data_IF_421699133141
#
_entry.id   IF_421699133141
#
_cell.length_a   1.000
_cell.length_b   1.000
_cell.length_c   1.000
_cell.angle_alpha   90.00
_cell.angle_beta   90.00
_cell.angle_gamma   90.00
#
_symmetry.space_group_name_H-M   'P 1'
#
loop_
_entity.id
_entity.type
_entity.pdbx_description
1 polymer ?
#
# COMPACT_ATOMS: atom_id res chain seq x y z
N UNK A 1 0.19 14.76 0.27
CA UNK A 1 -1.07 13.69 0.19
C UNK A 1 -0.98 13.17 -1.00
N UNK A 2 -1.13 11.36 -1.07
CA UNK A 2 -1.49 10.31 -1.53
C UNK A 2 -2.66 9.93 -2.14
N UNK A 3 -2.57 9.67 -3.56
CA UNK A 3 -3.44 8.76 -4.41
C UNK A 3 -4.10 7.61 -3.46
N UNK A 4 -5.32 7.44 -3.85
CA UNK A 4 -5.65 6.18 -3.58
C UNK A 4 -4.87 4.40 -4.28
N UNK A 5 -4.82 3.59 -3.47
CA UNK A 5 -3.86 2.28 -4.55
C UNK A 5 -5.04 1.86 -5.27
N UNK A 6 -5.05 1.13 -6.35
CA UNK A 6 -5.81 -0.10 -6.83
C UNK A 6 -4.64 -0.94 -7.49
N UNK A 7 -5.61 -2.23 -7.84
CA UNK A 7 -4.83 -3.55 -7.71
C UNK A 7 -3.85 -3.67 -8.90
N UNK A 8 -3.75 -2.52 -9.88
CA UNK A 8 -2.74 -3.03 -10.95
C UNK A 8 -1.88 -2.46 -10.68
N UNK A 9 -1.44 -1.29 -9.90
CA UNK A 9 -0.33 -1.12 -9.23
C UNK A 9 0.67 -1.99 -8.63
N UNK A 10 1.68 -2.01 -8.86
CA UNK A 10 2.61 -3.26 -8.41
C UNK A 10 2.95 -2.69 -7.37
N UNK A 11 3.79 -3.47 -6.13
CA UNK A 11 4.11 -3.66 -4.56
C UNK A 11 4.98 -2.30 -4.68
N UNK A 12 6.00 -2.17 -5.98
CA UNK A 12 7.15 -1.21 -6.03
C UNK A 12 6.29 -0.09 -5.71
N UNK A 13 5.80 0.51 -6.76
CA UNK A 13 4.99 1.95 -7.11
C UNK A 13 4.32 1.76 -5.26
N UNK A 14 3.66 1.58 -4.91
CA UNK A 14 3.09 1.17 -3.81
C UNK A 14 4.28 1.37 -2.40
N UNK A 15 4.80 0.91 -2.50
CA UNK A 15 6.24 1.13 -1.50
C UNK A 15 6.87 2.23 -1.44
N UNK A 16 6.89 3.33 -2.69
CA UNK A 16 7.60 4.21 -3.13
C UNK A 16 6.68 5.54 -3.13
N UNK A 17 5.37 5.55 -3.04
CA UNK A 17 4.64 6.09 -2.08
C UNK A 17 4.73 6.29 -1.18
N UNK A 18 5.12 5.86 0.08
CA UNK A 18 5.01 6.43 1.41
C UNK A 18 6.04 5.01 2.56
N UNK A 19 6.58 5.66 3.13
CA UNK A 19 7.41 4.60 3.96
C UNK A 19 6.59 3.65 5.01
N UNK A 20 5.17 4.34 5.09
CA UNK A 20 4.37 3.94 6.15
C UNK A 20 3.48 2.49 5.14
N UNK A 21 3.52 2.61 4.13
CA UNK A 21 2.73 1.68 3.22
C UNK A 21 3.80 0.73 2.82
N UNK A 22 5.18 0.99 2.58
CA UNK A 22 6.62 0.28 2.96
C UNK A 22 6.01 -1.06 3.98
N UNK A 23 5.96 -0.38 5.00
CA UNK A 23 5.78 -0.96 6.64
C UNK A 23 4.53 -1.77 6.08
N UNK A 24 3.21 -1.48 5.99
CA UNK A 24 2.34 -2.38 5.65
C UNK A 24 2.11 -3.33 4.94
N UNK A 25 3.11 -3.35 3.39
CA UNK A 25 2.88 -4.59 2.84
C UNK A 25 4.06 -4.99 3.47
N UNK A 26 4.80 -4.80 3.79
CA UNK A 26 5.98 -5.84 4.64
C UNK A 26 5.10 -6.78 5.64
N UNK A 27 4.23 -6.23 6.43
CA UNK A 27 3.27 -6.74 7.92
C UNK A 27 2.44 -8.21 6.87
N UNK A 28 1.84 -7.77 5.23
CA UNK A 28 1.23 -8.56 4.71
C UNK A 28 1.85 -10.02 4.13
N UNK A 29 3.20 -9.63 4.19
CA UNK A 29 3.92 -11.04 4.10
C UNK A 29 4.73 -11.23 3.11
N UNK A 30 3.93 -9.87 1.97
CA UNK A 30 4.50 -10.31 0.28
C UNK A 30 6.22 -10.23 0.28
N UNK A 31 6.76 -11.09 -0.43
CA UNK A 31 8.04 -11.37 -1.22
C UNK A 31 8.41 -9.94 -2.23
N UNK A 32 8.81 -8.51 -0.73
CA UNK A 32 9.18 -7.65 -1.58
C UNK A 32 10.66 -8.05 -2.35
N UNK A 33 11.23 -9.07 -2.00
CA UNK A 33 12.47 -9.35 -3.17
C UNK A 33 12.09 -9.41 -4.43
N UNK A 34 11.46 -10.25 -4.45
CA UNK A 34 11.24 -11.43 -5.70
C UNK A 34 10.38 -10.74 -6.50
N UNK A 35 9.20 -10.21 -6.09
CA UNK A 35 7.64 -10.13 -6.35
C UNK A 35 7.39 -8.22 -6.76
N UNK A 36 8.41 -8.00 -6.26
CA UNK A 36 7.84 -6.15 -6.31
C UNK A 36 7.51 -5.37 -7.68
N UNK A 37 7.49 -6.23 -8.53
CA UNK A 37 7.29 -5.72 -9.97
C UNK A 37 6.11 -6.57 -10.15
N UNK A 38 5.55 -7.34 -9.69
CA UNK A 38 3.96 -7.83 -9.21
C UNK A 38 2.85 -6.54 -9.21
N UNK A 39 2.17 -6.60 -10.14
CA UNK A 39 0.72 -6.09 -9.55
C UNK A 39 0.28 -6.46 -8.01
N UNK A 40 -0.25 -5.69 -7.16
CA UNK A 40 -0.83 -6.18 -5.77
C UNK A 40 -2.00 -7.31 -5.88
N UNK A 41 -2.49 -7.20 -7.02
CA UNK A 41 -3.64 -8.69 -7.50
C UNK A 41 -2.70 -10.00 -7.80
N UNK A 42 -1.83 -9.65 -8.66
CA UNK A 42 -0.92 -11.30 -9.19
C UNK A 42 -0.29 -11.46 -7.50
N UNK A 43 0.32 -10.59 -6.98
CA UNK A 43 1.12 -10.99 -5.33
C UNK A 43 0.19 -11.40 -4.40
N UNK A 44 -1.16 -10.84 -4.39
CA UNK A 44 -2.32 -11.25 -3.59
C UNK A 44 -2.48 -12.86 -4.09
N UNK A 45 -2.61 -13.20 -5.26
CA UNK A 45 -2.91 -14.51 -5.90
C UNK A 45 -1.83 -15.68 -5.76
N UNK A 46 -0.87 -15.09 -5.86
CA UNK A 46 0.61 -15.91 -5.41
C UNK A 46 0.47 -16.44 -4.02
N UNK A 47 -0.11 -15.75 -3.26
CA UNK A 47 0.07 -15.82 -1.97
C UNK A 47 -1.51 -16.58 -1.14
N UNK A 48 -2.23 -16.60 -2.23
CA UNK A 48 -3.84 -17.10 -1.73
C UNK A 48 -4.40 -15.94 -0.67
N UNK A 49 -3.88 -14.45 -1.12
CA UNK A 49 -4.70 -13.21 -0.09
C UNK A 49 -5.99 -12.90 -1.22
N UNK A 50 -6.90 -12.46 -0.67
CA UNK A 50 -7.98 -11.37 -1.06
C UNK A 50 -7.64 -10.41 -1.25
N UNK A 51 -7.29 -10.09 -2.63
CA UNK A 51 -7.37 -8.81 -3.38
C UNK A 51 -7.67 -7.53 -2.76
N UNK A 52 -9.07 -7.62 -2.17
CA UNK A 52 -9.79 -7.05 -2.10
C UNK A 52 -9.48 -6.41 -0.52
N UNK A 53 -9.79 -7.25 0.02
CA UNK A 53 -8.77 -7.25 1.50
C UNK A 53 -7.66 -6.52 1.50
N UNK A 54 -7.16 -6.73 1.25
CA UNK A 54 -5.75 -6.00 1.13
C UNK A 54 -5.79 -4.24 0.59
N UNK A 55 -6.42 -4.45 -0.66
CA UNK A 55 -6.87 -3.55 -1.14
C UNK A 55 -7.49 -2.23 -0.29
N UNK A 56 -8.66 -2.71 0.67
CA UNK A 56 -9.13 -1.79 1.57
C UNK A 56 -8.29 -1.58 2.85
N UNK A 57 -7.67 -2.29 3.21
CA UNK A 57 -6.36 -1.98 4.20
C UNK A 57 -5.49 -1.39 3.62
N UNK A 58 -4.75 -1.69 3.04
CA UNK A 58 -3.89 -0.32 2.47
C UNK A 58 -4.15 0.94 1.98
N UNK A 59 -5.57 0.89 1.75
CA UNK A 59 -6.53 2.23 1.34
C UNK A 59 -6.80 3.22 2.68
N UNK A 60 -7.35 2.52 3.59
CA UNK A 60 -7.54 2.83 5.14
C UNK A 60 -5.94 3.13 5.43
N UNK A 61 -4.85 2.54 5.03
CA UNK A 61 -3.61 3.47 5.89
C UNK A 61 -3.13 4.42 4.79
N UNK A 62 -3.95 4.79 3.76
CA UNK A 62 -3.38 6.03 2.53
C UNK A 62 -4.61 7.13 3.16
N UNK A 63 -5.95 7.16 3.99
CA UNK A 63 -6.87 8.03 3.99
C UNK A 63 -5.95 8.46 5.87
N UNK A 64 -5.66 7.51 6.42
CA UNK A 64 -4.66 7.78 7.68
C UNK A 64 -3.84 8.83 7.62
N UNK A 65 -2.56 8.33 6.31
CA UNK A 65 -1.41 9.07 6.28
C UNK A 65 -1.70 10.19 5.82
N UNK A 66 -2.90 10.56 4.63
CA UNK A 66 -3.36 11.61 4.59
C UNK A 66 -4.00 13.01 5.61
N UNK A 67 -4.56 12.27 6.22
CA UNK A 67 -5.30 13.10 7.85
C UNK A 67 -4.27 13.41 8.51
N UNK A 68 -2.96 12.43 8.83
CA UNK A 68 -2.11 13.23 9.53
C UNK A 68 -1.72 13.80 8.79
N UNK A 69 -0.89 14.29 7.38
CA UNK A 69 -0.50 15.43 6.50
C UNK A 69 -1.17 16.54 7.14
N UNK A 70 -2.41 16.55 6.82
CA UNK A 70 -3.75 17.42 6.97
C UNK A 70 -3.16 17.70 8.10
N UNK A 71 -3.32 17.61 9.28
CA UNK A 71 -3.68 18.19 10.84
C UNK A 71 -1.36 18.80 10.85
N UNK A 72 -0.84 18.38 10.27
CA UNK A 72 0.51 19.00 10.43
C UNK A 72 0.21 20.53 9.65
N UNK A 73 -0.22 20.13 8.01
CA UNK A 73 -0.45 21.61 7.31
C UNK A 73 -1.46 22.65 8.50
N UNK A 74 -2.47 21.96 8.70
CA UNK A 74 -2.90 22.91 9.45
C UNK A 74 -2.50 23.98 10.43
N UNK A 75 -1.53 23.21 11.47
CA UNK A 75 -0.73 23.77 12.81
C UNK A 75 0.02 24.36 12.50
N UNK A 76 1.04 24.24 11.47
CA UNK A 76 1.98 24.82 10.49
C UNK A 76 1.99 26.48 10.32
#
# INVERSE_FOLDING_TARGET
MINKINENMTLKEIMEMDERLFNEISKLGFDICCSKMKTLKDSCLDKGLDTQEVLNKLNEKVEEINYIEKIILENE
#
